data_IF_132664199410
#
_entry.id   IF_132664199410
#
_cell.length_a   1.000
_cell.length_b   1.000
_cell.length_c   1.000
_cell.angle_alpha   90.00
_cell.angle_beta   90.00
_cell.angle_gamma   90.00
#
_symmetry.space_group_name_H-M   'P 1'
#
loop_
_entity.id
_entity.type
_entity.pdbx_description
1 polymer ?
#
# COMPACT_ATOMS: atom_id res chain seq x y z
N UNK A 1 8.26 -35.88 -6.19
CA UNK A 1 9.86 -35.33 -5.83
C UNK A 1 9.66 -34.00 -6.40
N UNK A 2 9.65 -32.81 -5.68
CA UNK A 2 9.20 -31.36 -6.59
C UNK A 2 8.94 -30.46 -5.69
N UNK A 3 9.19 -29.83 -4.79
CA UNK A 3 8.68 -28.93 -3.51
C UNK A 3 9.98 -28.19 -3.10
N UNK A 4 10.93 -28.04 -3.64
CA UNK A 4 12.15 -26.99 -3.00
C UNK A 4 12.18 -25.73 -4.05
N UNK A 5 11.55 -25.31 -3.99
CA UNK A 5 11.58 -23.36 -4.42
C UNK A 5 12.96 -23.18 -3.68
N UNK A 6 14.06 -23.11 -3.73
CA UNK A 6 14.80 -22.53 -2.69
C UNK A 6 14.78 -21.23 -2.00
N UNK A 7 14.86 -21.39 -0.52
CA UNK A 7 14.40 -20.04 0.30
C UNK A 7 15.21 -18.94 -0.15
N UNK A 8 16.42 -18.97 -0.94
CA UNK A 8 17.41 -17.84 -1.66
C UNK A 8 16.62 -17.19 -2.70
N UNK A 9 15.89 -18.28 -3.55
CA UNK A 9 15.02 -17.71 -5.01
C UNK A 9 13.93 -17.12 -4.37
N UNK A 10 13.02 -17.72 -3.19
CA UNK A 10 12.12 -16.78 -2.68
C UNK A 10 12.62 -15.44 -2.00
N UNK A 11 13.22 -15.36 -1.58
CA UNK A 11 14.13 -14.30 -0.98
C UNK A 11 14.87 -12.98 -2.06
N UNK A 12 15.22 -13.29 -3.36
CA UNK A 12 15.19 -12.63 -4.58
C UNK A 12 14.30 -12.11 -5.39
N UNK A 13 12.99 -12.87 -5.03
CA UNK A 13 12.00 -13.15 -5.94
C UNK A 13 10.97 -11.86 -5.35
N UNK A 14 11.22 -11.64 -3.93
CA UNK A 14 10.47 -10.78 -2.99
C UNK A 14 11.05 -9.79 -2.45
N UNK A 15 12.22 -9.33 -3.00
CA UNK A 15 12.51 -7.79 -1.81
C UNK A 15 11.42 -6.60 -2.64
N UNK A 16 10.76 -6.13 -2.15
CA UNK A 16 10.14 -4.79 -2.05
C UNK A 16 11.40 -4.04 -2.18
N UNK A 17 11.16 -2.40 -2.46
CA UNK A 17 12.43 -1.47 -1.77
C UNK A 17 12.56 -1.17 -0.37
N UNK A 18 14.05 -1.32 -0.36
CA UNK A 18 13.97 -1.01 1.00
C UNK A 18 15.51 0.11 1.60
N UNK A 19 14.95 1.31 1.70
CA UNK A 19 13.88 1.81 2.06
C UNK A 19 12.24 1.91 1.30
N UNK A 20 11.04 1.29 1.88
CA UNK A 20 10.04 2.02 1.40
C UNK A 20 9.99 3.16 0.01
N UNK A 21 9.40 2.89 -0.57
CA UNK A 21 8.90 4.30 -1.73
C UNK A 21 8.14 5.41 -1.69
N UNK A 22 8.01 5.24 -0.24
CA UNK A 22 6.25 5.57 0.56
C UNK A 22 6.72 6.21 1.69
N UNK A 23 6.53 6.72 2.21
CA UNK A 23 6.05 6.96 3.61
C UNK A 23 4.43 7.36 4.21
N UNK A 24 4.53 6.76 5.31
CA UNK A 24 3.40 7.18 6.46
C UNK A 24 3.76 8.12 7.99
N UNK A 25 2.79 8.53 7.60
CA UNK A 25 2.59 9.70 9.27
C UNK A 25 1.46 9.96 9.86
N UNK A 26 1.28 9.90 10.86
CA UNK A 26 0.47 10.24 12.00
C UNK A 26 0.39 11.99 12.27
N UNK A 27 -1.10 12.63 11.62
CA UNK A 27 -1.08 13.85 12.14
C UNK A 27 -1.57 13.92 13.69
N UNK A 28 -0.82 14.68 13.96
CA UNK A 28 -1.28 15.02 16.12
C UNK A 28 -0.85 14.32 16.75
N UNK A 29 -0.03 13.28 16.57
CA UNK A 29 0.54 12.37 17.31
C UNK A 29 -0.14 11.02 17.28
N UNK A 30 0.19 9.91 18.55
CA UNK A 30 -0.57 8.51 18.08
C UNK A 30 -1.88 8.32 17.86
N UNK A 31 -2.90 9.25 18.33
CA UNK A 31 -4.42 8.72 18.00
C UNK A 31 -4.78 9.74 16.35
N UNK A 32 -3.63 10.24 16.14
CA UNK A 32 -3.94 10.75 14.84
C UNK A 32 -4.01 9.92 13.41
N UNK A 33 -5.01 10.54 12.76
CA UNK A 33 -4.83 10.07 11.17
C UNK A 33 -3.94 9.85 10.45
N UNK A 34 -3.81 8.52 10.01
CA UNK A 34 -2.76 8.63 9.03
C UNK A 34 -3.24 9.25 8.03
N UNK A 35 -1.83 9.53 7.66
CA UNK A 35 -1.68 10.23 6.04
C UNK A 35 -0.54 9.27 5.62
N UNK A 36 -0.25 9.96 3.52
CA UNK A 36 0.30 8.77 2.98
C UNK A 36 1.34 10.15 2.40
N UNK A 37 2.43 9.96 2.80
CA UNK A 37 3.41 11.14 2.54
C UNK A 37 3.27 11.34 1.08
N UNK A 38 3.42 12.93 0.90
CA UNK A 38 3.42 13.44 -1.08
C UNK A 38 2.13 13.15 -1.47
N UNK A 39 1.27 12.72 -0.43
CA UNK A 39 -0.67 12.89 -1.17
C UNK A 39 -1.15 14.23 0.18
N UNK A 40 -1.80 14.66 -1.09
CA UNK A 40 -2.19 15.99 -0.50
C UNK A 40 -4.03 15.30 0.23
N UNK A 41 -4.32 15.93 1.76
CA UNK A 41 -5.52 15.20 1.72
C UNK A 41 -6.91 15.55 1.14
N UNK A 42 -6.99 16.65 0.30
CA UNK A 42 -8.15 16.54 -0.55
C UNK A 42 -8.47 15.44 -1.50
N UNK A 43 -6.94 14.75 -1.80
CA UNK A 43 -7.78 13.82 -2.90
C UNK A 43 -8.55 12.56 -2.28
N UNK A 44 -9.30 12.85 -1.07
CA UNK A 44 -9.98 11.65 -0.90
C UNK A 44 -9.48 10.25 -0.38
N UNK A 45 -9.01 10.31 0.08
CA UNK A 45 -7.79 9.08 0.65
C UNK A 45 -7.83 8.89 2.41
N UNK A 46 -7.75 7.57 2.43
CA UNK A 46 -8.05 7.03 3.35
C UNK A 46 -6.90 5.76 4.15
N UNK A 47 -5.35 6.42 4.92
CA UNK A 47 -4.91 5.34 5.44
C UNK A 47 -5.02 4.66 6.42
N UNK A 48 -4.85 3.37 6.28
CA UNK A 48 -5.36 1.97 6.98
C UNK A 48 -3.78 1.56 7.19
N UNK A 49 -3.36 1.19 8.62
CA UNK A 49 -2.26 -0.19 9.35
C UNK A 49 -3.27 -0.58 9.95
N UNK A 50 -3.16 -1.91 9.20
CA UNK A 50 -3.80 -3.40 9.35
C UNK A 50 -3.27 -4.39 9.81
N UNK A 51 -3.32 -4.79 10.85
CA UNK A 51 -2.89 -5.67 11.98
C UNK A 51 -3.35 -7.14 11.62
N UNK A 52 -2.25 -8.17 11.23
CA UNK A 52 -2.58 -9.31 11.03
C UNK A 52 -2.80 -10.19 12.09
N UNK A 53 -3.41 -11.60 11.68
CA UNK A 53 -3.42 -12.43 12.99
C UNK A 53 -1.84 -12.90 12.93
N UNK A 54 -1.12 -12.89 12.39
CA UNK A 54 0.30 -13.31 12.70
C UNK A 54 1.33 -12.06 12.83
N UNK A 55 0.92 -11.09 13.35
CA UNK A 55 1.85 -9.91 13.68
C UNK A 55 2.11 -9.07 12.69
N UNK A 56 1.72 -9.25 11.45
CA UNK A 56 2.58 -8.24 10.67
C UNK A 56 1.83 -7.40 10.35
N UNK A 57 2.15 -6.16 10.43
CA UNK A 57 1.80 -4.78 10.18
C UNK A 57 1.36 -4.45 8.60
N UNK A 58 0.38 -3.92 7.68
CA UNK A 58 0.21 -4.00 6.11
C UNK A 58 -0.33 -2.57 6.19
N UNK A 59 0.35 -1.78 5.11
CA UNK A 59 -0.38 -0.25 4.89
C UNK A 59 -1.36 -0.59 3.93
N UNK A 60 -2.84 -0.06 4.04
CA UNK A 60 -3.88 -0.35 3.01
C UNK A 60 -4.09 1.43 2.53
N UNK A 61 -4.58 1.99 1.22
CA UNK A 61 -4.93 3.17 0.92
C UNK A 61 -6.65 2.74 0.25
N UNK A 62 -7.69 3.60 0.52
CA UNK A 62 -8.61 3.13 0.44
C UNK A 62 -8.95 4.82 -0.70
N UNK A 63 -9.47 5.07 -1.75
CA UNK A 63 -9.27 5.56 -2.86
C UNK A 63 -10.80 6.41 -2.82
N UNK A 64 -11.24 7.27 -3.02
CA UNK A 64 -12.76 7.62 -2.68
C UNK A 64 -13.13 8.46 -4.15
N UNK A 65 -13.74 7.68 -4.91
CA UNK A 65 -14.27 8.75 -6.04
C UNK A 65 -15.93 8.84 -6.30
N UNK A 66 -16.09 10.06 -5.95
CA UNK A 66 -18.04 10.62 -5.87
C UNK A 66 -18.58 9.56 -6.79
N UNK A 67 -18.63 9.78 -7.71
CA UNK A 67 -19.30 8.76 -9.02
C UNK A 67 -18.34 7.20 -9.29
N UNK A 68 -18.32 6.67 -8.03
CA UNK A 68 -17.69 5.17 -7.97
C UNK A 68 -19.27 4.26 -7.82
N UNK A 69 -19.34 3.15 -9.22
CA UNK A 69 -20.29 2.52 -9.36
C UNK A 69 -19.74 1.31 -8.36
N UNK A 70 -18.42 0.64 -8.41
CA UNK A 70 -17.81 -0.78 -8.06
C UNK A 70 -16.34 -0.15 -7.15
N UNK A 71 -16.36 -1.09 -6.30
CA UNK A 71 -15.35 -1.09 -5.42
C UNK A 71 -13.79 -2.15 -6.09
N UNK A 72 -12.87 -1.76 -5.98
CA UNK A 72 -11.66 -2.45 -6.59
C UNK A 72 -10.88 -2.99 -5.56
N UNK A 73 -10.70 -4.25 -4.87
CA UNK A 73 -9.27 -4.34 -3.89
C UNK A 73 -8.46 -4.66 -5.42
N UNK A 74 -7.10 -4.34 -5.27
CA UNK A 74 -6.23 -3.96 -6.03
C UNK A 74 -4.88 -4.86 -4.89
N UNK A 75 -4.45 -5.55 -4.94
CA UNK A 75 -3.02 -6.09 -4.85
C UNK A 75 -1.77 -6.12 -5.85
N UNK A 76 -0.67 -5.52 -5.17
CA UNK A 76 0.86 -5.09 -6.03
C UNK A 76 1.21 -6.63 -6.50
N UNK A 77 2.27 -6.55 -6.93
CA UNK A 77 2.88 -7.54 -7.63
C UNK A 77 4.17 -7.80 -5.97
N UNK A 78 4.89 -8.88 -6.85
CA UNK A 78 6.00 -8.73 -5.89
C UNK A 78 7.14 -7.94 -6.02
N UNK A 79 7.81 -7.38 -5.49
CA UNK A 79 9.09 -6.31 -5.52
C UNK A 79 8.52 -5.02 -5.82
N UNK A 80 7.02 -4.66 -6.01
CA UNK A 80 6.73 -3.28 -6.01
C UNK A 80 6.21 -3.31 -4.79
N UNK A 81 5.58 -2.01 -4.14
CA UNK A 81 4.80 -1.29 -3.03
C UNK A 81 4.47 0.20 -3.60
N UNK A 82 3.05 0.43 -2.49
CA UNK A 82 2.32 1.53 -2.78
C UNK A 82 2.68 2.85 -2.92
N UNK A 83 3.96 2.78 -3.31
CA UNK A 83 4.83 4.06 -3.74
C UNK A 83 4.66 4.21 -5.23
N UNK A 84 5.35 3.22 -5.73
CA UNK A 84 5.71 2.59 -6.53
C UNK A 84 3.76 2.51 -7.42
N UNK A 85 2.82 2.49 -7.05
CA UNK A 85 1.51 2.16 -7.01
C UNK A 85 0.70 3.57 -7.05
N UNK A 86 1.50 4.43 -6.60
CA UNK A 86 0.87 6.02 -6.44
C UNK A 86 0.15 6.89 -7.95
N UNK A 87 0.99 7.21 -8.90
CA UNK A 87 0.52 7.18 -9.58
C UNK A 87 -0.70 6.59 -10.57
N UNK A 88 -0.88 5.52 -10.62
CA UNK A 88 -1.73 4.49 -11.21
C UNK A 88 -3.27 5.16 -10.13
N UNK A 89 -2.79 5.12 -8.85
CA UNK A 89 -4.00 5.34 -8.04
C UNK A 89 -4.89 6.51 -8.41
N UNK A 90 -3.69 7.38 -8.46
CA UNK A 90 -3.97 8.71 -8.62
C UNK A 90 -4.83 9.16 -10.19
N UNK A 91 -4.55 8.43 -10.78
CA UNK A 91 -5.52 8.45 -12.44
C UNK A 91 -6.55 7.38 -12.24
N UNK A 92 -6.44 6.14 -11.70
CA UNK A 92 -7.72 5.66 -11.68
C UNK A 92 -8.65 6.44 -10.54
N UNK A 93 -8.19 7.79 -10.01
CA UNK A 93 -9.01 8.52 -9.28
C UNK A 93 -9.82 9.74 -9.97
N UNK A 94 -8.92 10.08 -10.97
CA UNK A 94 -9.21 11.27 -12.20
C UNK A 94 -10.09 10.96 -13.15
N UNK A 95 -10.45 9.34 -13.44
CA UNK A 95 -11.18 8.84 -14.47
C UNK A 95 -12.16 7.91 -13.91
#
# INVERSE_FOLDING_TARGET
MGNVTSSVAAKFAFFPPDPPTYGVFREGGDDGRLHFAGVSADKNVDVHLLETKGGNRIVATFWRHPMARLTLLYSHGNAADLGQMLELFVELRAH
#
